data_IF_361792063801
#
_entry.id   IF_361792063801
#
_cell.length_a   1.000
_cell.length_b   1.000
_cell.length_c   1.000
_cell.angle_alpha   90.00
_cell.angle_beta   90.00
_cell.angle_gamma   90.00
#
_symmetry.space_group_name_H-M   'P 1'
#
loop_
_entity.id
_entity.type
_entity.pdbx_description
1 polymer ?
#
# COMPACT_ATOMS: atom_id res chain seq x y z
N UNK A 1 -10.36 -20.29 -20.32
CA UNK A 1 -11.09 -19.60 -20.51
C UNK A 1 -10.74 -18.88 -18.87
N UNK A 2 -10.76 -17.38 -19.14
CA UNK A 2 -10.55 -17.04 -17.35
C UNK A 2 -12.27 -16.36 -17.26
N UNK A 3 -12.09 -16.39 -15.88
CA UNK A 3 -13.33 -16.45 -14.99
C UNK A 3 -12.92 -15.02 -14.13
N UNK A 4 -14.02 -13.65 -13.76
CA UNK A 4 -14.25 -12.94 -12.92
C UNK A 4 -14.20 -13.78 -11.76
N UNK A 5 -13.17 -13.19 -10.73
CA UNK A 5 -13.42 -14.06 -9.54
C UNK A 5 -12.76 -12.85 -8.30
N UNK A 6 -13.31 -13.34 -7.37
CA UNK A 6 -13.44 -12.51 -6.04
C UNK A 6 -12.63 -13.14 -5.33
N UNK A 7 -11.47 -12.77 -4.47
CA UNK A 7 -10.94 -13.16 -3.68
C UNK A 7 -11.70 -12.70 -2.16
N UNK A 8 -12.29 -13.81 -1.12
CA UNK A 8 -12.67 -13.32 -0.13
C UNK A 8 -11.68 -14.01 1.24
N UNK A 9 -11.51 -12.61 2.35
CA UNK A 9 -10.12 -13.25 2.65
C UNK A 9 -10.72 -12.81 4.55
N UNK A 10 -10.90 -13.31 5.70
CA UNK A 10 -10.76 -12.98 6.67
C UNK A 10 -9.95 -13.14 7.30
N UNK A 11 -9.65 -12.10 8.50
CA UNK A 11 -8.35 -11.23 9.11
C UNK A 11 -8.28 -11.72 10.86
N UNK A 12 -7.71 -12.13 11.55
CA UNK A 12 -7.41 -11.98 12.43
C UNK A 12 -6.93 -10.20 12.99
N UNK A 13 -7.44 -9.60 13.19
CA UNK A 13 -6.85 -8.14 13.21
C UNK A 13 -6.56 -8.06 14.23
N UNK A 14 -6.63 -8.50 15.56
CA UNK A 14 -6.28 -8.60 16.97
C UNK A 14 -4.54 -9.18 16.92
N UNK A 15 -4.86 -10.47 16.56
CA UNK A 15 -3.24 -10.94 16.09
C UNK A 15 -2.42 -10.40 15.05
N UNK A 16 -3.01 -9.44 13.80
CA UNK A 16 -2.34 -9.02 13.33
C UNK A 16 -1.65 -7.64 13.80
N UNK A 17 -2.39 -6.65 14.68
CA UNK A 17 -2.21 -5.54 15.50
C UNK A 17 -0.68 -5.88 16.31
N UNK A 18 -0.94 -7.03 16.53
CA UNK A 18 0.21 -7.30 17.72
C UNK A 18 1.59 -7.95 17.06
N UNK A 19 1.74 -7.50 15.50
CA UNK A 19 3.22 -7.38 14.99
C UNK A 19 3.04 -6.21 14.77
N UNK A 20 4.69 -6.15 14.00
CA UNK A 20 5.31 -4.62 13.77
C UNK A 20 4.39 -4.34 12.46
N UNK A 21 3.50 -3.10 13.11
CA UNK A 21 3.09 -2.50 11.67
C UNK A 21 3.27 -0.81 11.53
N UNK A 22 3.06 -0.70 10.31
CA UNK A 22 2.85 0.61 10.44
C UNK A 22 0.61 1.24 10.24
N UNK A 23 0.45 2.04 10.50
CA UNK A 23 -1.14 2.22 10.17
C UNK A 23 -0.97 3.91 9.91
N UNK A 24 -1.28 4.53 8.71
CA UNK A 24 -1.77 6.04 8.48
C UNK A 24 -3.09 5.94 8.67
N UNK A 25 -3.57 6.82 9.33
CA UNK A 25 -5.04 6.78 8.96
C UNK A 25 -5.50 8.02 7.76
N UNK A 26 -4.15 9.01 7.78
CA UNK A 26 -4.46 10.23 6.65
C UNK A 26 -3.22 10.34 6.06
N UNK A 27 -3.35 10.93 4.57
CA UNK A 27 -1.96 10.95 3.60
C UNK A 27 -1.64 11.93 4.14
N UNK A 28 -0.95 11.88 5.01
CA UNK A 28 0.06 13.03 5.98
C UNK A 28 0.93 13.31 5.45
N UNK A 29 1.73 14.16 5.75
CA UNK A 29 3.79 14.71 5.16
C UNK A 29 4.41 12.97 5.73
N UNK A 30 3.66 12.50 6.81
CA UNK A 30 4.38 11.30 7.13
C UNK A 30 4.54 9.88 6.31
N UNK A 31 3.09 10.24 6.24
CA UNK A 31 2.61 8.88 4.80
C UNK A 31 3.09 9.29 3.29
N UNK A 32 3.33 10.48 3.25
CA UNK A 32 4.20 10.61 1.77
C UNK A 32 5.61 10.31 1.58
N UNK A 33 6.15 10.54 3.08
CA UNK A 33 7.55 10.40 3.10
C UNK A 33 7.96 9.29 2.95
N UNK A 34 6.83 8.17 3.76
CA UNK A 34 6.95 6.89 3.70
C UNK A 34 6.59 5.98 2.37
N UNK A 35 5.63 6.60 1.59
CA UNK A 35 5.78 6.44 0.18
C UNK A 35 6.83 6.77 -0.87
N UNK A 36 7.43 7.91 -0.66
CA UNK A 36 8.27 8.50 -1.23
C UNK A 36 9.86 7.32 -1.19
N UNK A 37 10.18 6.90 -0.01
CA UNK A 37 11.10 6.16 0.58
C UNK A 37 11.16 4.15 -0.07
N UNK A 38 9.29 3.92 -0.02
CA UNK A 38 9.45 2.84 -0.43
C UNK A 38 9.57 2.51 -1.67
N UNK A 39 9.23 3.61 -2.75
CA UNK A 39 9.67 3.71 -4.11
C UNK A 39 11.14 4.22 -4.56
N UNK A 40 11.81 4.97 -3.62
CA UNK A 40 13.42 5.35 -3.65
C UNK A 40 13.89 4.23 -3.60
N UNK A 41 13.81 3.48 -2.81
CA UNK A 41 14.66 2.17 -2.14
C UNK A 41 13.97 1.37 -3.02
N UNK A 42 12.58 0.82 -3.50
CA UNK A 42 12.31 -0.06 -4.18
C UNK A 42 12.80 -0.22 -5.95
N UNK A 43 13.51 1.20 -6.11
CA UNK A 43 14.05 1.13 -7.15
C UNK A 43 15.28 0.61 -7.61
N UNK A 44 15.60 0.08 -6.19
CA UNK A 44 17.16 -0.29 -6.17
C UNK A 44 16.94 -2.01 -5.78
N UNK A 45 16.02 -2.54 -5.78
CA UNK A 45 15.62 -4.12 -5.20
C UNK A 45 15.29 -3.90 -3.96
N UNK A 46 15.77 -3.14 -3.50
CA UNK A 46 15.10 -3.24 -2.10
C UNK A 46 13.93 -2.71 -1.26
N UNK A 47 13.49 -3.12 0.28
CA UNK A 47 12.79 -2.95 0.62
C UNK A 47 12.81 -1.96 1.49
N UNK A 48 12.01 -0.89 1.79
CA UNK A 48 12.40 0.32 2.71
C UNK A 48 12.35 -0.06 4.49
N UNK A 49 11.42 -0.48 4.83
CA UNK A 49 10.70 -0.80 6.17
C UNK A 49 10.95 -2.36 6.38
N UNK A 50 10.88 -2.60 7.94
CA UNK A 50 10.89 -4.34 7.92
C UNK A 50 9.19 -4.86 8.64
N UNK A 51 8.34 -3.65 8.42
CA UNK A 51 6.93 -3.90 8.86
C UNK A 51 6.44 -5.32 8.23
N UNK A 52 5.88 -5.68 9.23
CA UNK A 52 4.87 -6.67 8.81
C UNK A 52 4.01 -6.85 7.95
N UNK A 53 3.25 -5.53 8.65
CA UNK A 53 2.01 -4.92 7.89
C UNK A 53 2.16 -3.31 7.75
N UNK A 54 1.18 -2.95 6.46
CA UNK A 54 1.11 -1.49 6.52
C UNK A 54 -0.24 -1.55 5.78
N UNK A 55 -1.05 -0.31 6.37
CA UNK A 55 -2.29 0.05 6.74
C UNK A 55 -2.51 1.50 6.17
N UNK A 56 -3.29 1.91 5.12
CA UNK A 56 -3.62 3.66 5.07
C UNK A 56 -3.83 3.76 4.09
N UNK A 57 -3.74 5.15 3.30
CA UNK A 57 -3.91 5.40 2.14
C UNK A 57 -3.50 5.04 0.88
N UNK A 58 -3.83 4.36 -0.02
CA UNK A 58 -3.57 3.69 -1.25
C UNK A 58 -3.37 5.12 -2.00
N UNK A 59 -1.48 5.27 -2.31
CA UNK A 59 -1.27 6.37 -2.90
C UNK A 59 -1.29 5.83 -4.60
N UNK A 60 -2.04 6.87 -5.38
CA UNK A 60 -2.62 6.83 -6.75
C UNK A 60 -1.45 8.02 -7.34
N UNK A 61 -1.61 8.01 -9.13
CA UNK A 61 -1.42 8.52 -9.75
C UNK A 61 -0.09 8.04 -10.70
N UNK A 62 0.77 8.97 -11.18
CA UNK A 62 1.88 8.84 -12.16
C UNK A 62 2.97 8.93 -10.71
N UNK A 63 3.26 7.72 -10.02
CA UNK A 63 4.10 8.15 -8.93
C UNK A 63 5.81 7.79 -9.64
N UNK A 64 6.02 7.14 -10.14
CA UNK A 64 7.59 6.93 -11.12
C UNK A 64 7.78 8.05 -11.52
N UNK A 65 6.74 9.27 -12.82
CA UNK A 65 7.38 10.33 -13.13
C UNK A 65 7.43 11.17 -11.88
N UNK A 66 6.35 11.53 -10.87
CA UNK A 66 6.71 12.05 -10.29
C UNK A 66 7.89 12.14 -9.13
N UNK A 67 8.15 11.04 -8.91
CA UNK A 67 9.58 10.70 -8.41
C UNK A 67 10.48 11.13 -8.63
N UNK A 68 11.05 10.61 -10.46
CA UNK A 68 11.83 11.23 -10.94
C UNK A 68 11.81 12.87 -10.73
N UNK A 69 11.27 13.57 -11.00
CA UNK A 69 11.04 14.95 -10.92
C UNK A 69 11.49 15.30 -9.68
N UNK A 70 10.60 14.95 -8.50
CA UNK A 70 11.59 15.35 -7.54
C UNK A 70 12.76 15.19 -6.94
N UNK A 71 13.65 13.87 -7.93
CA UNK A 71 14.78 13.47 -7.65
C UNK A 71 15.78 14.48 -8.09
N UNK A 72 15.36 14.93 -9.54
CA UNK A 72 15.96 16.10 -10.41
C UNK A 72 15.60 17.40 -9.51
N UNK A 73 14.83 17.79 -8.67
CA UNK A 73 14.88 18.76 -8.24
C UNK A 73 13.73 19.77 -8.91
N UNK A 74 12.69 19.26 -9.62
CA UNK A 74 11.80 19.96 -10.70
C UNK A 74 10.50 20.05 -10.30
N UNK A 75 10.53 19.43 -9.42
CA UNK A 75 8.79 19.50 -7.87
C UNK A 75 9.72 19.85 -6.71
N UNK A 76 9.03 20.58 -5.84
CA UNK A 76 9.11 20.51 -4.44
C UNK A 76 8.87 19.02 -4.17
N UNK A 77 8.49 18.90 -2.42
CA UNK A 77 8.34 17.59 -1.84
C UNK A 77 6.73 17.72 -1.41
N UNK A 78 6.27 19.14 -1.43
CA UNK A 78 4.61 19.06 -1.43
C UNK A 78 3.85 18.85 -2.61
N UNK A 79 4.47 19.40 -3.84
CA UNK A 79 4.22 19.04 -5.28
C UNK A 79 4.23 17.79 -5.25
N UNK A 80 5.30 16.81 -4.63
CA UNK A 80 4.94 15.42 -5.32
C UNK A 80 3.83 14.83 -3.86
N UNK A 81 3.67 15.14 -3.10
CA UNK A 81 2.76 14.81 -2.18
C UNK A 81 1.26 15.27 -2.65
N UNK A 82 0.76 16.15 -3.09
CA UNK A 82 0.11 16.21 -3.97
C UNK A 82 -0.41 15.59 -5.19
N UNK A 83 0.74 14.87 -5.59
CA UNK A 83 0.39 14.62 -6.96
C UNK A 83 0.27 13.06 -6.49
N UNK A 84 0.41 12.82 -5.70
CA UNK A 84 0.28 11.25 -4.72
C UNK A 84 -1.07 10.62 -4.17
N UNK A 85 -1.42 11.72 -3.87
CA UNK A 85 -2.85 11.75 -3.46
C UNK A 85 -4.17 10.83 -3.53
N UNK A 86 -4.27 10.02 -3.01
CA UNK A 86 -5.14 8.99 -3.00
C UNK A 86 -6.67 9.45 -4.27
N UNK A 87 -7.27 8.67 -4.95
CA UNK A 87 -8.13 9.05 -5.77
C UNK A 87 -9.45 9.04 -5.47
N UNK A 88 -9.62 8.89 -4.08
CA UNK A 88 -10.68 8.73 -3.77
C UNK A 88 -10.43 8.90 -1.86
N UNK A 89 -11.81 9.49 -1.28
CA UNK A 89 -10.80 9.45 0.30
C UNK A 89 -11.14 8.52 0.94
N UNK A 90 -12.24 7.53 0.21
CA UNK A 90 -12.22 5.32 0.58
C UNK A 90 -11.50 4.55 -0.24
N UNK A 91 -9.86 5.16 0.02
CA UNK A 91 -8.65 4.19 -0.46
C UNK A 91 -7.86 3.66 -0.01
N UNK A 92 -8.09 2.89 1.24
CA UNK A 92 -7.62 2.59 2.17
C UNK A 92 -6.98 0.96 1.95
N UNK A 93 -5.38 0.48 1.88
CA UNK A 93 -5.22 -0.59 1.43
C UNK A 93 -4.01 -1.50 2.67
N UNK A 94 -4.43 -2.53 2.76
CA UNK A 94 -4.03 -3.42 3.62
C UNK A 94 -3.11 -3.84 2.78
N UNK A 95 -1.48 -3.84 3.21
CA UNK A 95 0.15 -4.74 2.83
C UNK A 95 0.65 -5.78 3.98
N UNK A 96 0.31 -6.84 3.75
CA UNK A 96 0.82 -7.90 4.67
C UNK A 96 2.10 -8.38 4.09
N UNK A 97 3.41 -8.67 4.66
CA UNK A 97 4.55 -7.98 4.17
C UNK A 97 5.46 -9.11 4.46
N UNK A 98 5.15 -9.84 5.39
CA UNK A 98 5.59 -11.11 6.35
C UNK A 98 4.99 -12.59 5.96
N UNK A 99 5.55 -13.57 6.05
CA UNK A 99 5.12 -14.78 6.31
C UNK A 99 3.89 -14.61 8.02
N UNK A 100 4.41 -13.98 8.58
CA UNK A 100 3.85 -14.01 10.11
C UNK A 100 2.25 -13.06 9.79
N UNK A 101 2.39 -11.87 9.12
CA UNK A 101 1.62 -11.10 9.26
C UNK A 101 -0.16 -12.03 8.14
N UNK A 102 0.68 -12.79 6.83
CA UNK A 102 0.11 -13.69 6.12
C UNK A 102 -0.38 -14.87 7.01
N UNK A 103 -0.03 -15.45 8.17
CA UNK A 103 -0.77 -16.30 9.05
C UNK A 103 -2.05 -15.55 9.66
N UNK A 104 -2.04 -14.48 9.90
CA UNK A 104 -3.04 -13.46 10.14
C UNK A 104 -4.14 -13.65 9.41
N UNK A 105 -4.43 -14.55 7.76
CA UNK A 105 -5.24 -14.77 7.88
C UNK A 105 -6.00 -15.75 8.18
N UNK A 106 -7.11 -15.90 8.19
CA UNK A 106 -8.27 -16.99 8.87
C UNK A 106 -8.38 -17.94 7.73
N UNK A 107 -8.93 -17.11 6.79
CA UNK A 107 -9.75 -18.02 5.61
C UNK A 107 -9.26 -17.50 3.93
N UNK A 108 -9.44 -18.03 3.54
CA UNK A 108 -9.47 -17.69 2.48
C UNK A 108 -9.96 -18.31 1.40
N UNK A 109 -11.04 -18.01 0.19
CA UNK A 109 -11.73 -18.31 -0.86
C UNK A 109 -12.04 -17.61 -1.45
N UNK A 110 -11.99 -18.43 -2.66
CA UNK A 110 -11.88 -17.93 -4.13
C UNK A 110 -13.20 -18.19 -4.79
N UNK A 111 -14.47 -16.93 -4.91
CA UNK A 111 -15.43 -17.21 -5.53
C UNK A 111 -15.53 -16.49 -7.06
N UNK A 112 -16.32 -17.67 -8.19
CA UNK A 112 -16.35 -16.85 -9.08
C UNK A 112 -17.53 -16.30 -9.60
N UNK A 113 -17.39 -15.34 -10.62
CA UNK A 113 -18.36 -14.47 -10.83
C UNK A 113 -18.90 -14.88 -12.33
N UNK A 114 -20.51 -15.30 -12.38
CA UNK A 114 -20.81 -15.74 -13.46
C UNK A 114 -21.15 -14.44 -14.02
N UNK A 115 -20.98 -13.96 -14.99
CA UNK A 115 -21.44 -12.85 -15.46
C UNK A 115 -22.85 -12.91 -16.17
N UNK A 116 -24.15 -12.68 -16.04
CA UNK A 116 -25.04 -13.30 -16.85
C UNK A 116 -24.78 -12.52 -18.05
#
# INVERSE_FOLDING_TARGET
MLFPTIIVLELDIEKLRRLNGQEFENPSTLWANFVYNCRRIGKRGFLYHQDDYVCGPLADGKIVPLLKRLESQRISFEQFHKGIMPYTEISNQLSLNTLQAIKCIKHMEVKRIDIK
#
